data_IF_231731058905
#
_entry.id   IF_231731058905
#
_cell.length_a   1.000
_cell.length_b   1.000
_cell.length_c   1.000
_cell.angle_alpha   90.00
_cell.angle_beta   90.00
_cell.angle_gamma   90.00
#
_symmetry.space_group_name_H-M   'P 1'
#
loop_
_entity.id
_entity.type
_entity.pdbx_description
1 polymer ?
#
# COMPACT_ATOMS: atom_id res chain seq x y z
N UNK A 1 -56.19 12.00 48.76
CA UNK A 1 -55.11 10.65 49.20
C UNK A 1 -55.09 10.03 47.42
N UNK A 2 -54.23 9.25 46.88
CA UNK A 2 -52.81 8.98 47.23
C UNK A 2 -52.07 9.52 46.32
N UNK A 3 -50.60 9.23 46.43
CA UNK A 3 -49.94 9.88 45.81
C UNK A 3 -48.98 9.87 44.62
N UNK A 4 -48.52 10.68 43.99
CA UNK A 4 -48.08 10.75 42.33
C UNK A 4 -46.23 10.51 42.52
N UNK A 5 -46.00 9.45 42.11
CA UNK A 5 -44.93 9.20 42.26
C UNK A 5 -44.34 9.39 41.33
N UNK A 6 -43.33 10.34 41.36
CA UNK A 6 -41.99 10.82 40.81
C UNK A 6 -40.68 9.93 40.50
N UNK A 7 -40.47 9.19 39.39
CA UNK A 7 -39.56 8.60 38.79
C UNK A 7 -38.46 9.62 38.20
N UNK A 8 -38.02 10.24 38.11
CA UNK A 8 -36.64 11.06 37.54
C UNK A 8 -35.48 9.81 37.30
N UNK A 9 -35.25 9.30 36.17
CA UNK A 9 -33.77 8.89 35.99
C UNK A 9 -33.69 9.12 34.17
N UNK A 10 -32.66 9.29 34.61
CA UNK A 10 -31.83 9.29 32.94
C UNK A 10 -32.29 9.02 31.31
N UNK A 11 -32.44 10.48 31.29
CA UNK A 11 -31.89 10.97 29.71
C UNK A 11 -30.39 10.54 29.35
N UNK A 12 -30.26 9.39 29.14
CA UNK A 12 -29.16 8.79 28.01
C UNK A 12 -29.40 8.24 26.64
N UNK A 13 -28.90 9.37 25.71
CA UNK A 13 -29.51 9.29 24.54
C UNK A 13 -29.04 7.46 24.06
N UNK A 14 -29.70 7.06 22.96
CA UNK A 14 -28.99 5.64 22.50
C UNK A 14 -28.99 6.81 20.98
N UNK A 15 -28.07 7.49 20.72
CA UNK A 15 -27.19 7.82 19.52
C UNK A 15 -25.88 6.62 19.41
N UNK A 16 -26.77 5.67 18.98
CA UNK A 16 -25.31 4.14 18.61
C UNK A 16 -26.97 3.34 17.41
N UNK A 17 -25.93 3.24 16.32
CA UNK A 17 -24.72 3.25 15.63
C UNK A 17 -24.90 3.84 13.96
N UNK A 18 -24.74 5.16 13.80
CA UNK A 18 -24.51 5.29 12.29
C UNK A 18 -23.34 4.85 12.36
N UNK A 19 -23.10 3.53 11.68
CA UNK A 19 -22.01 3.10 11.22
C UNK A 19 -22.00 1.95 10.09
N UNK A 20 -22.91 2.09 9.17
CA UNK A 20 -22.08 1.45 7.89
C UNK A 20 -21.36 2.74 7.55
N UNK A 21 -19.50 2.46 8.00
CA UNK A 21 -18.88 3.15 7.01
C UNK A 21 -18.60 2.50 6.08
N UNK A 22 -19.16 2.95 4.80
CA UNK A 22 -18.76 2.57 2.99
C UNK A 22 -17.42 2.19 3.24
N UNK A 23 -17.20 1.13 3.74
CA UNK A 23 -15.43 0.56 4.44
C UNK A 23 -15.20 -0.79 3.42
N UNK A 24 -16.07 -1.12 2.74
CA UNK A 24 -15.84 -2.05 1.53
C UNK A 24 -16.77 -1.74 0.13
N UNK A 25 -16.20 -0.88 -0.90
CA UNK A 25 -15.64 -1.34 -2.34
C UNK A 25 -14.12 -1.06 -2.37
N UNK A 26 -13.79 -1.61 -1.56
CA UNK A 26 -11.99 -2.13 -1.95
C UNK A 26 -11.93 -2.40 -3.60
N UNK A 27 -13.08 -2.13 -4.83
CA UNK A 27 -12.90 -2.27 -5.45
C UNK A 27 -11.68 -1.78 -6.39
N UNK A 28 -11.35 -2.80 -7.18
CA UNK A 28 -10.22 -2.74 -8.16
C UNK A 28 -9.78 -1.42 -8.55
N UNK A 29 -9.75 -0.07 -7.72
CA UNK A 29 -9.55 1.45 -8.01
C UNK A 29 -7.94 1.36 -8.38
N UNK A 30 -7.59 0.98 -9.68
CA UNK A 30 -5.71 1.51 -9.68
C UNK A 30 -5.72 2.72 -9.93
N UNK A 31 -4.87 3.16 -8.96
CA UNK A 31 -4.47 4.30 -8.51
C UNK A 31 -3.85 4.79 -9.63
N UNK A 32 -4.52 5.76 -10.10
CA UNK A 32 -4.12 7.00 -11.41
C UNK A 32 -3.08 7.84 -11.26
N UNK A 33 -2.71 8.52 -9.91
CA UNK A 33 -1.66 9.38 -9.87
C UNK A 33 -0.90 9.09 -8.27
N UNK A 34 -0.34 8.26 -8.28
CA UNK A 34 0.16 7.34 -7.28
C UNK A 34 1.46 8.02 -7.10
N UNK A 35 1.52 8.27 -5.77
CA UNK A 35 2.99 9.29 -5.15
C UNK A 35 3.62 8.18 -4.59
N UNK A 36 4.91 8.09 -4.11
CA UNK A 36 6.09 7.63 -3.52
C UNK A 36 5.12 7.34 -1.63
N UNK A 37 5.64 8.42 -1.24
CA UNK A 37 4.91 8.51 0.28
C UNK A 37 3.78 7.93 0.70
N UNK A 38 2.49 8.37 -0.69
CA UNK A 38 1.18 8.00 0.05
C UNK A 38 0.69 6.15 -1.02
N UNK A 39 1.66 5.70 -1.58
CA UNK A 39 1.38 4.35 -2.35
C UNK A 39 2.23 3.82 -2.31
N UNK A 40 3.84 4.07 -3.28
CA UNK A 40 4.83 3.25 -3.33
C UNK A 40 5.54 2.48 -1.82
N UNK A 41 6.05 3.71 -1.28
CA UNK A 41 6.62 2.91 0.32
C UNK A 41 5.50 2.10 1.00
N UNK A 42 4.50 2.54 1.42
CA UNK A 42 3.91 1.41 1.98
C UNK A 42 4.07 0.08 0.98
N UNK A 43 3.98 0.10 0.17
CA UNK A 43 4.08 -1.33 -0.83
C UNK A 43 5.44 -2.37 -0.59
N UNK A 44 6.73 -1.11 -0.46
CA UNK A 44 7.95 -1.15 -0.39
C UNK A 44 8.13 -1.94 0.94
N UNK A 45 7.73 -0.94 2.13
CA UNK A 45 8.08 -1.79 3.35
C UNK A 45 7.28 -3.06 3.65
N UNK A 46 5.69 -3.05 2.96
CA UNK A 46 5.27 -4.40 3.80
C UNK A 46 5.73 -5.62 2.74
N UNK A 47 6.45 -5.68 1.61
CA UNK A 47 6.46 -6.50 0.74
C UNK A 47 8.09 -6.48 0.21
N UNK A 48 8.87 -5.20 0.40
CA UNK A 48 10.47 -5.70 0.04
C UNK A 48 11.59 -5.01 0.90
N UNK A 49 11.34 -4.21 1.97
CA UNK A 49 11.85 -3.72 2.62
C UNK A 49 12.64 -4.81 3.85
N UNK A 50 11.73 -6.22 4.08
CA UNK A 50 12.28 -7.24 4.50
C UNK A 50 13.61 -8.34 4.82
N UNK A 51 14.19 -7.46 3.26
CA UNK A 51 15.18 -8.60 2.36
C UNK A 51 16.17 -7.31 1.87
N UNK A 52 15.32 -6.58 1.36
CA UNK A 52 16.21 -5.32 0.35
C UNK A 52 15.97 -4.18 1.40
N UNK A 53 17.03 -4.03 2.32
CA UNK A 53 16.66 -2.64 3.20
C UNK A 53 18.49 -3.20 3.73
N UNK A 54 19.10 -1.80 3.97
CA UNK A 54 20.41 -1.70 5.36
C UNK A 54 21.92 -2.42 4.45
N UNK A 55 21.81 -2.60 2.97
CA UNK A 55 22.50 -3.29 1.97
C UNK A 55 22.73 -4.76 2.42
N UNK A 56 21.44 -5.69 3.01
CA UNK A 56 21.02 -7.01 2.99
C UNK A 56 20.99 -7.73 2.10
N UNK A 57 20.71 -6.96 1.26
CA UNK A 57 20.22 -7.69 -0.28
C UNK A 57 19.74 -6.55 -1.15
N UNK A 58 20.87 -6.54 -2.20
CA UNK A 58 20.90 -5.54 -3.19
C UNK A 58 19.49 -5.76 -4.52
N UNK A 59 19.15 -4.42 -4.97
CA UNK A 59 19.25 -3.18 -4.47
C UNK A 59 18.25 -2.94 -3.39
N UNK A 60 19.20 -2.15 -3.01
CA UNK A 60 18.25 -1.25 -1.28
C UNK A 60 16.77 -1.04 -1.60
N UNK A 61 15.67 -0.87 -1.50
CA UNK A 61 13.99 -0.52 -1.55
C UNK A 61 13.78 0.40 -0.21
N UNK A 62 14.20 0.76 0.75
CA UNK A 62 13.63 1.41 2.05
C UNK A 62 13.64 2.97 2.09
N UNK A 63 14.40 3.55 0.83
CA UNK A 63 13.74 5.10 0.89
C UNK A 63 13.69 5.20 -0.19
N UNK A 64 12.92 6.69 -1.03
CA UNK A 64 12.74 7.04 -1.60
C UNK A 64 13.59 7.18 -3.54
N UNK A 65 14.85 7.58 -3.00
CA UNK A 65 15.67 7.26 -3.91
C UNK A 65 16.38 6.24 -4.20
N UNK A 66 16.41 4.94 -3.19
CA UNK A 66 16.64 3.19 -3.44
C UNK A 66 15.66 3.30 -4.45
N UNK A 67 14.51 3.29 -4.60
CA UNK A 67 13.36 2.66 -4.97
C UNK A 67 13.15 3.38 -6.29
N UNK A 68 13.62 4.57 -6.50
CA UNK A 68 13.69 5.19 -7.87
C UNK A 68 14.94 4.67 -8.91
N UNK A 69 16.02 4.46 -7.90
CA UNK A 69 16.94 3.86 -8.45
C UNK A 69 17.07 2.76 -9.12
N UNK A 70 16.59 1.89 -8.57
CA UNK A 70 16.16 0.46 -8.40
C UNK A 70 15.44 -0.04 -9.82
N UNK A 71 14.78 1.43 -10.41
CA UNK A 71 14.28 1.46 -11.51
C UNK A 71 14.82 2.01 -13.38
N UNK A 72 15.20 3.38 -12.25
CA UNK A 72 15.98 4.35 -13.59
C UNK A 72 17.27 4.61 -14.07
N UNK A 73 17.90 3.38 -13.42
CA UNK A 73 19.15 2.82 -13.71
C UNK A 73 20.60 2.92 -12.96
N UNK A 74 20.24 4.58 -11.89
CA UNK A 74 21.16 4.25 -11.09
C UNK A 74 21.57 3.27 -10.06
N UNK A 75 20.67 2.64 -9.51
CA UNK A 75 21.34 1.40 -8.82
C UNK A 75 20.81 0.24 -9.44
N UNK A 76 19.67 0.07 -9.99
CA UNK A 76 19.31 -1.27 -11.06
C UNK A 76 18.63 -0.53 -11.67
N UNK A 77 18.04 -1.32 -13.04
CA UNK A 77 17.29 -1.47 -13.79
C UNK A 77 16.06 -2.55 -14.05
N UNK A 78 15.75 -2.98 -12.73
CA UNK A 78 15.45 -4.31 -12.25
C UNK A 78 13.71 -4.69 -11.60
N UNK A 79 13.71 -3.28 -11.46
CA UNK A 79 12.20 -3.10 -10.55
C UNK A 79 11.19 -3.62 -10.34
N UNK A 80 10.20 -3.17 -12.05
CA UNK A 80 9.76 -3.89 -12.75
C UNK A 80 9.46 -5.54 -12.98
N UNK A 81 10.74 -5.50 -13.84
CA UNK A 81 11.42 -6.83 -14.61
C UNK A 81 10.94 -7.48 -13.32
N UNK A 82 11.62 -7.61 -12.28
CA UNK A 82 11.60 -8.43 -11.34
C UNK A 82 10.00 -8.73 -10.47
N UNK A 83 8.91 -7.71 -10.60
CA UNK A 83 7.95 -8.33 -10.42
C UNK A 83 6.95 -9.12 -11.27
N UNK A 84 7.40 -8.74 -12.16
CA UNK A 84 6.44 -9.26 -13.34
C UNK A 84 7.16 -10.92 -14.08
N UNK A 85 8.37 -11.36 -13.46
CA UNK A 85 8.66 -12.50 -14.30
C UNK A 85 9.06 -12.63 -15.80
N UNK A 86 8.76 -13.52 -16.36
CA UNK A 86 8.93 -14.16 -17.82
C UNK A 86 7.96 -12.88 -18.60
N UNK A 87 8.67 -12.09 -19.60
CA UNK A 87 10.02 -12.97 -20.34
C UNK A 87 11.28 -12.15 -19.74
N UNK A 88 11.04 -11.18 -18.98
CA UNK A 88 11.90 -10.42 -18.47
C UNK A 88 12.57 -10.97 -17.46
N UNK A 89 12.34 -11.92 -16.90
CA UNK A 89 13.21 -12.77 -15.59
C UNK A 89 12.69 -13.95 -15.41
N UNK A 90 13.25 -14.73 -14.88
CA UNK A 90 12.66 -16.28 -13.98
C UNK A 90 12.87 -16.18 -12.88
N UNK A 91 13.89 -14.98 -12.20
CA UNK A 91 14.40 -14.48 -10.57
C UNK A 91 13.20 -13.41 -10.26
N UNK A 92 11.38 -13.94 -10.15
CA UNK A 92 10.83 -13.32 -9.53
C UNK A 92 10.89 -12.66 -8.24
N UNK A 93 10.64 -11.32 -8.08
CA UNK A 93 10.15 -10.86 -6.42
C UNK A 93 8.72 -10.71 -6.00
N UNK A 94 8.49 -11.58 -4.94
CA UNK A 94 9.31 -11.57 -3.98
C UNK A 94 9.46 -12.78 -4.06
N UNK A 95 11.10 -13.56 -3.57
CA UNK A 95 11.42 -14.96 -3.39
C UNK A 95 10.52 -15.78 -3.02
N UNK A 96 9.76 -17.01 -3.56
CA UNK A 96 9.13 -17.81 -2.62
C UNK A 96 7.55 -17.95 -1.75
N UNK A 97 7.17 -16.54 -2.35
CA UNK A 97 6.27 -16.04 -2.01
C UNK A 97 5.17 -16.25 -2.96
N UNK A 98 3.94 -15.64 -2.76
CA UNK A 98 2.61 -15.70 -3.82
C UNK A 98 3.17 -14.36 -5.01
N UNK A 99 2.84 -14.39 -6.15
CA UNK A 99 2.95 -13.01 -6.76
C UNK A 99 2.34 -11.66 -5.93
N UNK A 100 2.97 -10.71 -6.34
CA UNK A 100 1.96 -9.53 -6.21
C UNK A 100 0.70 -9.63 -6.79
N UNK A 101 0.05 -8.74 -6.33
CA UNK A 101 -1.34 -8.71 -6.95
C UNK A 101 -1.27 -7.81 -8.31
N UNK A 102 -1.83 -7.82 -9.67
CA UNK A 102 -2.28 -7.04 -10.71
C UNK A 102 -2.08 -5.93 -10.02
N UNK A 103 -3.13 -5.10 -9.76
CA UNK A 103 -3.22 -3.98 -8.96
C UNK A 103 -2.12 -3.14 -8.63
N UNK A 104 -1.13 -4.18 -7.53
CA UNK A 104 0.04 -3.55 -6.71
C UNK A 104 1.07 -3.40 -7.86
N UNK A 105 0.89 -4.16 -8.82
CA UNK A 105 1.97 -3.83 -10.01
C UNK A 105 1.93 -2.67 -10.94
N UNK A 106 0.35 -2.38 -11.18
CA UNK A 106 0.06 -1.43 -11.96
C UNK A 106 0.22 -0.44 -11.15
N UNK A 107 -0.29 -0.10 -9.77
CA UNK A 107 0.21 0.73 -9.44
C UNK A 107 1.80 1.22 -9.64
N UNK A 108 2.75 0.05 -9.01
CA UNK A 108 4.11 0.53 -9.15
C UNK A 108 4.64 1.10 -10.51
N UNK A 109 3.66 0.48 -11.60
CA UNK A 109 3.84 0.96 -13.19
C UNK A 109 3.81 1.85 -13.36
N UNK A 110 2.46 2.73 -12.66
CA UNK A 110 1.82 3.74 -13.26
C UNK A 110 3.02 5.44 -12.30
N UNK A 111 3.57 4.69 -11.14
CA UNK A 111 3.99 6.19 -10.43
C UNK A 111 5.65 6.19 -11.21
N UNK A 112 6.18 4.77 -11.80
CA UNK A 112 7.32 4.89 -12.76
C UNK A 112 6.18 5.88 -13.97
N UNK A 113 5.90 5.40 -14.77
CA UNK A 113 4.98 6.17 -15.66
C UNK A 113 5.17 7.67 -15.85
N UNK A 114 4.70 7.95 -14.59
CA UNK A 114 4.43 9.03 -14.09
C UNK A 114 5.47 9.96 -12.99
N UNK A 115 7.05 9.56 -13.68
CA UNK A 115 8.20 9.99 -13.61
C UNK A 115 8.45 10.34 -12.11
N UNK A 116 8.20 9.45 -11.31
CA UNK A 116 8.08 8.85 -9.69
C UNK A 116 7.83 10.49 -8.94
N UNK A 117 6.74 10.67 -9.08
CA UNK A 117 6.14 11.25 -7.93
C UNK A 117 6.67 11.29 -6.55
N UNK A 118 7.24 12.31 -5.79
CA UNK A 118 7.35 11.77 -4.38
C UNK A 118 6.37 11.94 -3.19
N UNK A 119 5.78 13.16 -3.69
CA UNK A 119 4.50 13.70 -3.37
C UNK A 119 3.34 13.82 -3.53
#
# INVERSE_FOLDING_TARGET
MKKINLIITTLVGIVFFVSCDSRTQQELEIVKDPTYVKNIKPIMDAKCVSCHSGGNQFPDLDTYAAVKGAQDGTNSNQLLCSLMSSPCTSNRMPKGDAPLSSSTITTISTWINNNYPEQ
#
